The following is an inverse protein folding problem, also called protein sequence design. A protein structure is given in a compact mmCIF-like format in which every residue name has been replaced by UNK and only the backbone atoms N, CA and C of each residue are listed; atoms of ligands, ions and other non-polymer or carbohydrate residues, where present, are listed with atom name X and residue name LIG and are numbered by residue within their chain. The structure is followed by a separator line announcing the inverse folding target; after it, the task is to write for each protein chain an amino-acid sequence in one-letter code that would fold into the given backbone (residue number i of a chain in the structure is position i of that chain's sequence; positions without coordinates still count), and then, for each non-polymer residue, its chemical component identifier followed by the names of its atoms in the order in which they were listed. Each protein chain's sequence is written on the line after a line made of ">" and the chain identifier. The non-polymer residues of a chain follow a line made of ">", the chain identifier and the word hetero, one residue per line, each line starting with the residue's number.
data_IF_068126318852
#
_entry.id   IF_068126318852
#
_cell.length_a   1.000
_cell.length_b   1.000
_cell.length_c   1.000
_cell.angle_alpha   90.00
_cell.angle_beta   90.00
_cell.angle_gamma   90.00
#
_symmetry.space_group_name_H-M   'P 1'
#
loop_
_entity.id
_entity.type
_entity.pdbx_description
1 polymer ?
#
# COMPACT_ATOMS: atom_id res chain seq x y z
N UNK A 1 49.74 -25.89 29.96
CA UNK A 1 49.20 -25.91 28.79
C UNK A 1 48.72 -27.53 28.21
N UNK A 2 47.76 -27.89 28.50
CA UNK A 2 47.78 -29.48 28.91
C UNK A 2 47.18 -30.10 27.11
N UNK A 3 47.79 -30.54 26.54
CA UNK A 3 47.76 -31.49 24.94
C UNK A 3 47.12 -32.10 25.35
N UNK A 4 45.85 -32.21 24.86
CA UNK A 4 44.62 -33.09 24.69
C UNK A 4 45.65 -33.95 23.55
N UNK A 5 45.34 -35.68 24.03
CA UNK A 5 45.80 -36.48 23.04
C UNK A 5 45.47 -36.68 21.85
N UNK A 6 46.16 -37.03 21.17
CA UNK A 6 45.11 -37.34 19.35
C UNK A 6 44.23 -38.31 19.18
N UNK A 7 44.16 -39.59 19.88
CA UNK A 7 43.25 -40.43 20.10
C UNK A 7 41.63 -40.30 19.91
N UNK A 8 41.92 -39.08 20.73
CA UNK A 8 40.54 -38.61 21.35
C UNK A 8 39.68 -37.69 20.17
N UNK A 9 40.63 -37.07 19.35
CA UNK A 9 40.58 -36.25 18.15
C UNK A 9 39.57 -36.97 17.24
N UNK A 10 40.60 -38.04 17.09
CA UNK A 10 39.72 -39.22 15.73
C UNK A 10 38.72 -39.77 16.17
N UNK A 11 38.17 -40.54 16.98
CA UNK A 11 37.53 -40.86 17.04
C UNK A 11 35.92 -39.58 17.33
N UNK A 12 36.35 -37.75 18.09
CA UNK A 12 35.69 -37.17 17.89
C UNK A 12 34.90 -37.11 16.27
N UNK A 13 36.46 -36.34 15.35
CA UNK A 13 36.16 -36.36 14.11
C UNK A 13 34.93 -37.48 13.34
N UNK A 14 35.31 -38.61 13.69
CA UNK A 14 34.63 -39.99 13.14
C UNK A 14 33.24 -39.83 13.39
N UNK A 15 32.81 -39.85 14.83
CA UNK A 15 31.21 -39.09 14.99
C UNK A 15 31.53 -38.22 14.73
N UNK A 16 31.27 -36.88 14.32
CA UNK A 16 31.49 -35.95 13.68
C UNK A 16 30.72 -35.92 12.08
N UNK A 17 31.80 -36.63 11.34
CA UNK A 17 31.32 -37.43 10.17
C UNK A 17 30.30 -38.01 10.42
N UNK A 18 29.98 -39.19 10.89
CA UNK A 18 28.53 -39.95 10.44
C UNK A 18 27.38 -39.05 11.01
N UNK A 19 27.67 -38.47 12.26
CA UNK A 19 26.28 -37.27 12.35
C UNK A 19 26.11 -36.56 11.26
N UNK A 20 27.02 -35.70 10.28
CA UNK A 20 26.66 -34.99 9.37
C UNK A 20 26.01 -36.05 8.04
N UNK A 21 26.80 -37.30 7.91
CA UNK A 21 26.42 -38.09 7.20
C UNK A 21 24.65 -38.39 7.37
N UNK A 22 24.62 -38.74 8.59
CA UNK A 22 23.25 -39.04 8.73
C UNK A 22 22.11 -37.55 8.34
N UNK A 23 22.65 -36.48 8.85
CA UNK A 23 21.83 -35.17 8.39
C UNK A 23 21.62 -35.27 7.01
N UNK A 24 23.05 -35.39 6.32
CA UNK A 24 22.94 -35.33 5.29
C UNK A 24 22.00 -36.49 4.56
N UNK A 25 21.82 -37.89 5.00
CA UNK A 25 21.19 -38.57 4.43
C UNK A 25 19.41 -38.34 4.49
N UNK A 26 19.27 -37.74 5.92
CA UNK A 26 17.93 -37.05 6.38
C UNK A 26 17.20 -36.47 5.17
N UNK A 27 18.06 -35.30 5.17
CA UNK A 27 17.74 -33.80 4.34
C UNK A 27 17.25 -34.34 2.71
N UNK A 28 18.26 -35.16 2.11
CA UNK A 28 17.93 -35.89 0.92
C UNK A 28 16.48 -36.26 0.91
N UNK A 29 16.25 -37.50 2.15
CA UNK A 29 14.96 -38.08 1.63
C UNK A 29 14.17 -37.57 1.77
N UNK A 30 13.87 -36.60 2.88
CA UNK A 30 13.12 -35.57 3.27
C UNK A 30 12.56 -34.79 1.96
N UNK A 31 13.53 -33.93 0.87
CA UNK A 31 13.95 -33.50 -0.44
C UNK A 31 13.28 -34.31 -1.17
N UNK A 32 13.46 -36.06 -1.27
CA UNK A 32 12.70 -36.70 -1.95
C UNK A 32 11.03 -36.99 -2.34
N UNK A 33 11.02 -36.81 -0.45
CA UNK A 33 9.58 -37.70 0.01
C UNK A 33 8.40 -36.55 0.12
N UNK A 34 8.89 -34.88 0.50
CA UNK A 34 8.35 -34.06 0.82
C UNK A 34 7.20 -33.52 -0.33
N UNK A 35 8.04 -33.41 -1.40
CA UNK A 35 7.58 -32.63 -2.53
C UNK A 35 6.03 -33.51 -3.15
N UNK A 36 5.84 -35.12 -2.88
CA UNK A 36 4.90 -35.87 -3.39
C UNK A 36 3.33 -35.79 -2.49
N UNK A 37 4.36 -35.74 -1.18
CA UNK A 37 2.89 -35.73 -0.02
C UNK A 37 2.74 -34.14 0.35
N UNK A 38 3.68 -33.23 0.66
CA UNK A 38 2.97 -32.11 1.43
C UNK A 38 2.50 -31.07 0.08
N UNK A 39 2.34 -30.73 -1.49
CA UNK A 39 2.34 -30.63 -2.07
C UNK A 39 0.50 -30.73 -2.24
N UNK A 40 0.34 -32.07 -2.43
CA UNK A 40 -1.01 -32.50 -2.48
C UNK A 40 -2.11 -31.64 -0.91
N UNK A 41 -1.64 -32.45 0.13
CA UNK A 41 -1.99 -31.23 0.90
C UNK A 41 -2.22 -29.71 1.22
N UNK A 42 -1.44 -29.28 0.69
CA UNK A 42 -1.20 -27.75 0.87
C UNK A 42 -1.89 -27.23 -0.32
N UNK A 43 -2.34 -27.93 -1.45
CA UNK A 43 -2.98 -27.42 -2.20
C UNK A 43 -4.43 -27.93 -2.04
N UNK A 44 -4.97 -28.74 -1.33
CA UNK A 44 -6.26 -28.74 -1.16
C UNK A 44 -6.88 -28.37 0.11
N UNK A 45 -5.94 -27.76 0.96
CA UNK A 45 -6.09 -26.91 2.20
C UNK A 45 -6.37 -25.08 1.52
N UNK A 46 -5.54 -24.62 0.35
CA UNK A 46 -6.13 -23.60 0.10
C UNK A 46 -6.97 -23.77 -0.62
N UNK A 47 -7.65 -24.78 -1.43
CA UNK A 47 -8.83 -24.54 -2.21
C UNK A 47 -9.89 -25.06 -1.31
N UNK A 48 -9.85 -25.48 -0.03
CA UNK A 48 -10.97 -25.63 0.53
C UNK A 48 -11.39 -24.31 1.17
N UNK A 49 -10.11 -23.38 1.88
CA UNK A 49 -9.89 -22.31 2.48
C UNK A 49 -10.68 -21.08 1.46
N UNK A 50 -9.96 -20.57 0.35
CA UNK A 50 -10.19 -19.86 -0.61
C UNK A 50 -11.22 -20.53 -1.38
N UNK A 51 -12.09 -21.64 -1.71
CA UNK A 51 -13.05 -21.82 -2.45
C UNK A 51 -12.56 -21.46 -4.06
N UNK A 52 -11.30 -21.58 -4.29
CA UNK A 52 -10.66 -21.39 -5.59
C UNK A 52 -9.72 -22.35 -6.10
N UNK A 53 -9.43 -22.67 -7.47
CA UNK A 53 -8.60 -23.73 -7.70
C UNK A 53 -7.19 -23.83 -7.18
N UNK A 54 -5.97 -24.25 -7.02
CA UNK A 54 -4.73 -24.10 -6.49
C UNK A 54 -3.76 -24.84 -6.89
N UNK A 55 -2.61 -24.20 -7.43
CA UNK A 55 -1.93 -25.16 -8.16
C UNK A 55 -0.28 -24.29 -7.61
N UNK A 56 0.89 -25.40 -7.41
CA UNK A 56 2.11 -25.23 -7.07
C UNK A 56 3.05 -26.49 -7.51
N UNK A 57 3.88 -25.91 -8.14
CA UNK A 57 4.79 -26.65 -9.14
C UNK A 57 5.61 -27.38 -8.72
N UNK A 58 6.00 -27.01 -7.08
CA UNK A 58 7.11 -28.20 -6.28
C UNK A 58 7.29 -27.35 -4.73
N UNK A 59 7.40 -27.93 -3.95
CA UNK A 59 8.29 -27.52 -2.60
C UNK A 59 9.27 -28.36 -2.57
N UNK A 60 10.46 -27.31 -2.18
CA UNK A 60 11.56 -28.05 -1.59
C UNK A 60 11.84 -27.47 -0.58
N UNK A 61 13.01 -28.21 0.46
CA UNK A 61 13.25 -27.92 1.87
C UNK A 61 15.00 -27.51 1.61
N UNK A 62 15.51 -25.65 2.55
CA UNK A 62 16.20 -25.46 2.14
C UNK A 62 16.88 -25.65 3.54
N UNK A 63 18.20 -25.50 3.56
CA UNK A 63 19.17 -25.20 4.83
C UNK A 63 19.12 -24.26 5.48
N UNK A 64 19.33 -23.60 6.74
CA UNK A 64 18.83 -24.89 8.03
C UNK A 64 17.58 -25.45 8.21
N UNK A 65 16.36 -24.89 7.71
CA UNK A 65 14.82 -25.39 8.01
C UNK A 65 13.96 -24.48 7.15
N UNK A 66 13.86 -23.99 5.83
CA UNK A 66 13.27 -23.48 5.46
C UNK A 66 12.44 -24.34 4.08
N UNK A 67 10.86 -24.11 4.04
CA UNK A 67 10.16 -24.54 3.54
C UNK A 67 9.67 -23.62 1.73
N UNK A 68 9.92 -24.46 0.40
CA UNK A 68 9.91 -23.44 -0.18
C UNK A 68 8.85 -23.73 -1.19
N UNK A 69 7.28 -23.07 -1.29
CA UNK A 69 6.64 -22.89 -2.23
C UNK A 69 7.04 -22.54 -3.53
N UNK A 70 6.83 -23.68 -4.12
CA UNK A 70 7.17 -22.52 -6.22
C UNK A 70 6.16 -22.23 -6.83
N UNK A 71 6.03 -21.09 -7.49
CA UNK A 71 4.78 -20.94 -8.30
C UNK A 71 3.42 -21.65 -8.04
N UNK A 72 3.73 -21.06 -6.70
CA UNK A 72 2.07 -21.05 -6.14
C UNK A 72 0.98 -20.13 -7.36
N UNK A 73 -0.51 -20.59 -7.61
CA UNK A 73 -1.39 -19.81 -8.20
C UNK A 73 -2.44 -20.29 -7.03
N UNK A 74 -3.53 -19.26 -7.56
CA UNK A 74 -4.54 -19.65 -6.41
C UNK A 74 -6.13 -18.58 -7.28
N UNK A 75 -6.35 -19.21 -8.11
CA UNK A 75 -7.39 -18.73 -9.50
C UNK A 75 -6.86 -17.53 -10.14
N UNK A 76 -7.27 -16.63 -10.55
CA UNK A 76 -6.72 -15.88 -11.41
C UNK A 76 -6.60 -14.33 -10.37
N UNK A 77 -6.74 -15.07 -8.81
CA UNK A 77 -6.29 -13.44 -8.27
C UNK A 77 -5.03 -13.67 -7.35
N UNK A 78 -4.22 -14.59 -7.04
CA UNK A 78 -3.12 -14.74 -6.68
C UNK A 78 -2.31 -15.91 -7.23
N UNK A 79 -0.79 -14.88 -7.57
CA UNK A 79 0.20 -16.17 -7.78
C UNK A 79 0.97 -15.61 -7.75
N UNK A 80 2.28 -16.48 -7.14
CA UNK A 80 3.65 -15.78 -6.59
C UNK A 80 4.88 -17.06 -6.78
N UNK A 81 6.36 -16.69 -7.40
CA UNK A 81 6.82 -17.02 -7.56
C UNK A 81 7.62 -18.44 -6.67
N UNK A 82 7.30 -17.56 -5.59
CA UNK A 82 8.13 -18.01 -4.33
C UNK A 82 7.72 -17.83 -3.19
N UNK A 83 7.15 -18.71 -2.29
CA UNK A 83 6.59 -18.69 -0.88
C UNK A 83 8.05 -18.99 0.17
N UNK A 84 8.44 -18.59 0.85
CA UNK A 84 9.47 -19.12 1.85
C UNK A 84 9.40 -19.24 2.87
N UNK A 85 8.79 -19.92 3.93
CA UNK A 85 8.36 -20.63 5.63
C UNK A 85 9.34 -20.87 6.17
N UNK A 86 10.19 -20.13 6.65
CA UNK A 86 11.09 -20.27 7.78
C UNK A 86 11.08 -20.88 9.00
N UNK A 87 10.05 -22.00 9.88
CA UNK A 87 10.12 -22.17 11.26
C UNK A 87 11.28 -22.46 12.13
N UNK A 88 10.71 -21.82 13.52
CA UNK A 88 11.33 -22.24 14.73
C UNK A 88 11.60 -23.08 15.15
N UNK A 89 12.17 -24.20 15.12
CA UNK A 89 12.35 -25.41 15.39
C UNK A 89 12.20 -25.22 17.42
N UNK A 90 12.89 -24.62 17.71
CA UNK A 90 13.20 -24.93 19.33
C UNK A 90 11.50 -24.21 19.80
N UNK A 91 10.90 -23.61 18.65
CA UNK A 91 9.48 -22.85 19.98
C UNK A 91 8.88 -23.57 19.36
N UNK A 92 8.62 -24.68 17.89
CA UNK A 92 7.86 -25.76 18.32
C UNK A 92 8.09 -26.84 19.43
N UNK A 93 9.38 -26.97 19.72
CA UNK A 93 9.27 -28.17 20.95
C UNK A 93 8.81 -27.68 22.28
N UNK A 94 8.68 -26.10 22.06
CA UNK A 94 8.11 -26.22 23.31
C UNK A 94 6.55 -25.62 23.30
N UNK A 95 5.25 -26.11 22.07
CA UNK A 95 4.44 -25.94 22.23
C UNK A 95 4.02 -24.47 21.28
N UNK A 96 4.53 -23.89 20.72
CA UNK A 96 4.61 -22.29 20.46
C UNK A 96 4.75 -22.70 18.52
N UNK A 97 3.87 -22.19 17.98
CA UNK A 97 4.00 -21.78 16.52
C UNK A 97 4.76 -20.37 16.59
N UNK A 98 5.94 -20.08 15.92
CA UNK A 98 6.88 -19.62 15.35
C UNK A 98 7.79 -19.58 14.30
N UNK A 99 7.50 -18.79 13.33
CA UNK A 99 8.15 -18.17 12.24
C UNK A 99 9.23 -17.57 12.11
N UNK A 100 10.76 -17.56 11.96
CA UNK A 100 11.79 -16.48 11.91
C UNK A 100 11.16 -15.61 10.26
N UNK A 101 10.83 -16.13 9.83
CA UNK A 101 10.74 -15.52 8.25
C UNK A 101 9.47 -16.21 7.55
N UNK A 102 8.39 -15.42 7.06
CA UNK A 102 8.23 -15.48 6.01
C UNK A 102 8.27 -14.37 4.97
N UNK A 103 8.37 -15.12 3.81
CA UNK A 103 8.87 -14.14 2.44
C UNK A 103 8.36 -14.30 1.43
N UNK A 104 7.68 -13.08 0.88
CA UNK A 104 6.87 -13.85 -0.73
C UNK A 104 8.06 -12.82 -1.50
N UNK A 105 8.53 -13.74 -3.16
CA UNK A 105 8.83 -13.45 -3.72
C UNK A 105 8.20 -13.00 -5.08
N UNK A 106 8.11 -12.04 -5.39
CA UNK A 106 6.68 -11.54 -6.70
C UNK A 106 5.68 -12.02 -6.74
N UNK A 107 5.26 -11.97 -5.42
CA UNK A 107 3.93 -12.06 -5.33
C UNK A 107 3.02 -10.71 -6.56
N UNK A 108 1.86 -11.61 -7.46
CA UNK A 108 1.01 -10.80 -7.92
C UNK A 108 -0.28 -11.14 -7.44
N UNK A 109 -1.10 -9.93 -7.22
CA UNK A 109 -2.63 -10.06 -6.40
C UNK A 109 -3.27 -9.13 -7.84
N UNK A 110 -4.83 -9.62 -8.10
CA UNK A 110 -5.48 -9.54 -9.10
C UNK A 110 -6.58 -8.74 -8.28
N UNK A 111 -7.33 -7.48 -7.98
CA UNK A 111 -8.35 -7.28 -7.91
C UNK A 111 -9.21 -6.50 -8.93
N UNK A 112 -10.59 -7.14 -8.94
CA UNK A 112 -11.25 -6.71 -9.27
C UNK A 112 -12.92 -6.07 -8.64
N UNK A 113 -12.89 -4.72 -9.24
CA UNK A 113 -13.83 -4.12 -8.39
C UNK A 113 -15.24 -4.14 -9.71
N UNK A 114 -16.20 -4.65 -9.33
CA UNK A 114 -17.64 -4.83 -10.29
C UNK A 114 -18.01 -3.34 -9.85
N UNK A 115 -19.21 -3.16 -11.16
CA UNK A 115 -20.06 -1.87 -11.51
C UNK A 115 -21.01 -1.91 -9.90
N UNK A 116 -21.39 -3.05 -9.41
CA UNK A 116 -21.66 -3.18 -8.04
C UNK A 116 -21.06 -2.69 -6.71
N UNK A 117 -19.80 -1.82 -6.94
CA UNK A 117 -18.55 -2.04 -6.18
C UNK A 117 -17.85 -3.35 -5.02
N UNK A 118 -18.52 -4.48 -5.35
CA UNK A 118 -17.87 -5.33 -4.62
C UNK A 118 -16.53 -5.93 -5.53
N UNK A 119 -15.62 -6.67 -4.50
CA UNK A 119 -14.47 -6.47 -4.79
C UNK A 119 -14.56 -8.62 -5.44
N UNK A 120 -13.34 -8.66 -6.07
CA UNK A 120 -13.21 -10.50 -6.33
C UNK A 120 -12.78 -10.88 -4.84
N UNK A 121 -12.98 -10.83 -3.90
CA UNK A 121 -12.69 -11.08 -2.45
C UNK A 121 -12.91 -12.66 -2.64
N UNK A 122 -11.70 -13.42 -1.92
CA UNK A 122 -12.07 -14.79 -1.44
C UNK A 122 -13.17 -15.17 -0.70
N UNK A 123 -14.18 -15.48 -0.15
CA UNK A 123 -14.57 -16.01 0.74
C UNK A 123 -14.18 -17.04 1.59
N UNK A 124 -13.51 -16.66 2.69
CA UNK A 124 -12.45 -17.28 3.94
C UNK A 124 -13.35 -17.79 4.66
N UNK A 125 -13.80 -19.40 4.61
CA UNK A 125 -14.00 -20.24 5.95
C UNK A 125 -13.47 -20.64 6.85
N UNK A 126 -13.23 -20.00 7.94
CA UNK A 126 -12.57 -20.08 8.81
C UNK A 126 -13.14 -21.23 10.31
N UNK A 127 -13.00 -22.63 10.05
CA UNK A 127 -13.13 -23.50 10.73
C UNK A 127 -12.54 -23.54 12.23
N UNK A 128 -13.54 -22.93 13.69
CA UNK A 128 -12.86 -23.53 14.65
C UNK A 128 -11.48 -22.18 15.62
N UNK A 129 -10.69 -22.75 16.17
CA UNK A 129 -10.15 -21.67 16.89
C UNK A 129 -8.58 -22.06 16.17
N UNK A 130 -8.14 -20.60 15.94
CA UNK A 130 -6.47 -20.58 15.08
C UNK A 130 -5.73 -20.45 15.79
N UNK A 131 -4.33 -21.33 16.06
CA UNK A 131 -3.51 -21.43 16.85
C UNK A 131 -2.99 -20.40 17.05
N UNK A 132 -2.25 -19.20 18.12
CA UNK A 132 -1.60 -18.22 18.00
C UNK A 132 -0.13 -18.79 16.99
N UNK A 133 0.21 -17.76 16.18
CA UNK A 133 1.58 -18.09 15.44
C UNK A 133 2.00 -16.72 14.92
N UNK A 134 3.19 -16.59 15.50
CA UNK A 134 4.19 -15.37 15.70
C UNK A 134 5.12 -15.47 15.04
N UNK A 135 5.28 -14.45 13.90
CA UNK A 135 6.31 -14.26 13.08
C UNK A 135 7.42 -13.04 12.88
N UNK A 136 8.55 -13.36 13.20
CA UNK A 136 9.30 -12.76 13.45
C UNK A 136 9.86 -11.64 12.16
N UNK A 137 9.59 -11.93 11.12
CA UNK A 137 9.90 -11.38 10.02
C UNK A 137 8.97 -11.76 8.56
N UNK A 138 8.43 -10.50 8.38
CA UNK A 138 7.60 -10.73 7.03
C UNK A 138 8.40 -9.89 5.80
N UNK A 139 8.57 -10.52 4.62
CA UNK A 139 9.41 -9.98 3.72
C UNK A 139 8.53 -10.60 2.34
N UNK A 140 8.78 -8.68 1.90
CA UNK A 140 7.77 -9.18 0.60
C UNK A 140 8.99 -8.19 -0.59
N UNK A 141 9.21 -9.08 -1.76
CA UNK A 141 10.18 -8.68 -2.81
C UNK A 141 9.29 -8.50 -3.96
N UNK A 142 9.55 -7.42 -4.53
CA UNK A 142 9.22 -7.31 -5.79
C UNK A 142 7.26 -7.71 -6.05
N UNK A 143 6.68 -7.19 -5.06
CA UNK A 143 5.36 -7.61 -5.54
C UNK A 143 4.45 -6.84 -6.30
N UNK A 144 3.28 -6.98 -6.89
CA UNK A 144 2.60 -6.28 -7.83
C UNK A 144 1.16 -6.60 -7.16
N UNK A 145 -0.01 -5.36 -7.21
CA UNK A 145 -0.95 -5.44 -7.26
C UNK A 145 -1.69 -4.82 -8.38
N UNK A 146 -2.84 -5.69 -9.23
CA UNK A 146 -3.28 -5.18 -10.50
C UNK A 146 -4.82 -4.38 -9.98
N UNK A 147 -5.21 -3.78 -10.26
CA UNK A 147 -6.70 -3.66 -9.49
C UNK A 147 -7.42 -2.82 -10.93
N UNK A 148 -8.26 -3.57 -11.21
CA UNK A 148 -9.51 -3.46 -12.31
C UNK A 148 -10.76 -3.00 -11.48
N UNK A 149 -10.96 -1.32 -11.95
CA UNK A 149 -12.08 -0.65 -11.58
C UNK A 149 -13.40 -0.55 -12.35
N UNK A 150 -14.19 -1.63 -12.51
CA UNK A 150 -15.37 -1.34 -13.40
C UNK A 150 -16.28 -0.40 -12.65
N UNK A 151 -16.32 0.55 -11.74
CA UNK A 151 -17.25 1.22 -11.28
C UNK A 151 -16.95 2.48 -11.76
N UNK A 152 -15.55 2.85 -11.94
CA UNK A 152 -15.39 3.93 -12.63
C UNK A 152 -15.38 4.82 -14.02
N UNK A 153 -15.04 3.05 -14.58
CA UNK A 153 -15.04 2.63 -16.07
C UNK A 153 -15.76 1.49 -16.50
N UNK A 154 -16.47 1.01 -17.33
CA UNK A 154 -17.40 0.28 -17.39
C UNK A 154 -16.30 -0.52 -18.11
N UNK A 155 -15.46 -0.66 -18.78
CA UNK A 155 -14.64 -1.55 -19.53
C UNK A 155 -13.41 -1.84 -18.35
N UNK A 156 -13.49 -1.20 -17.33
CA UNK A 156 -12.01 -1.58 -16.13
C UNK A 156 -10.81 -0.44 -16.27
N UNK A 157 -10.88 0.71 -15.19
CA UNK A 157 -10.21 1.53 -14.89
C UNK A 157 -8.80 0.52 -14.40
N UNK A 158 -7.52 0.34 -14.87
CA UNK A 158 -6.86 -0.38 -14.40
C UNK A 158 -5.22 0.69 -14.06
N UNK A 159 -5.01 0.22 -12.47
CA UNK A 159 -4.27 0.71 -11.66
C UNK A 159 -3.01 -0.01 -11.45
N UNK A 160 -2.37 -0.08 -11.74
CA UNK A 160 -0.97 -0.84 -10.98
C UNK A 160 0.13 -0.61 -10.51
N UNK A 161 -0.03 -1.17 -9.26
CA UNK A 161 0.90 -0.89 -7.79
C UNK A 161 2.06 -2.09 -8.04
N UNK A 162 3.13 -1.55 -8.63
CA UNK A 162 4.77 -2.28 -8.46
C UNK A 162 6.02 -2.02 -7.84
N UNK A 163 6.57 -3.14 -8.21
CA UNK A 163 7.86 -3.23 -7.51
C UNK A 163 7.82 -2.77 -5.51
N UNK A 164 6.86 -3.76 -5.38
CA UNK A 164 6.43 -3.38 -4.00
C UNK A 164 7.36 -3.91 -3.23
N UNK A 165 7.75 -3.92 -1.92
CA UNK A 165 8.77 -4.26 -1.03
C UNK A 165 8.45 -3.99 -0.05
N UNK A 166 8.24 -4.69 0.85
CA UNK A 166 7.83 -4.57 2.30
C UNK A 166 9.04 -5.27 2.93
N UNK A 167 9.37 -4.88 4.83
CA UNK A 167 9.47 -5.73 5.50
C UNK A 167 9.15 -5.12 7.16
N UNK A 168 8.12 -6.36 7.65
CA UNK A 168 7.40 -6.03 8.71
C UNK A 168 8.17 -7.14 9.69
N UNK A 169 8.20 -6.46 11.10
CA UNK A 169 8.72 -7.24 12.08
C UNK A 169 7.52 -7.23 13.36
N UNK A 170 7.20 -8.60 13.95
CA UNK A 170 6.35 -8.70 14.88
C UNK A 170 5.25 -8.59 14.58
N UNK A 171 4.74 -9.91 13.85
CA UNK A 171 3.66 -10.07 13.61
C UNK A 171 2.91 -11.28 14.57
N UNK A 172 1.30 -11.13 14.93
CA UNK A 172 1.29 -12.05 15.37
C UNK A 172 -0.70 -12.65 15.01
N UNK A 173 -0.49 -13.23 14.57
CA UNK A 173 -1.98 -14.40 14.19
C UNK A 173 -2.43 -14.99 15.68
N UNK A 174 -4.08 -14.97 16.02
CA UNK A 174 -4.82 -14.17 15.33
C UNK A 174 -4.37 -12.79 16.15
N UNK A 175 -4.71 -11.67 15.24
CA UNK A 175 -4.32 -10.32 15.75
C UNK A 175 -4.33 -9.87 17.60
N UNK A 176 -2.86 -9.31 17.54
CA UNK A 176 -2.82 -9.47 19.18
C UNK A 176 -1.99 -8.03 19.53
N UNK A 177 -2.07 -7.58 20.79
CA UNK A 177 -1.35 -6.28 21.03
C UNK A 177 0.38 -6.76 20.96
N UNK A 178 0.62 -6.30 19.86
CA UNK A 178 2.04 -6.51 19.47
C UNK A 178 2.95 -5.46 18.67
N UNK A 179 3.51 -4.47 19.02
CA UNK A 179 4.39 -3.39 18.16
C UNK A 179 4.66 -4.07 16.92
N UNK A 180 3.50 -3.97 15.67
CA UNK A 180 4.38 -4.59 14.63
C UNK A 180 5.10 -3.06 14.14
N UNK A 181 6.45 -3.58 13.47
CA UNK A 181 6.78 -2.44 12.46
C UNK A 181 7.02 -2.64 11.45
N UNK A 182 6.88 -1.95 10.51
CA UNK A 182 6.79 -1.86 9.06
C UNK A 182 7.59 -0.55 8.47
N UNK A 183 7.86 -1.06 6.96
CA UNK A 183 8.73 -0.65 6.01
C UNK A 183 8.21 -0.85 4.59
N UNK A 184 6.73 0.07 3.83
CA UNK A 184 6.88 -0.45 2.59
C UNK A 184 6.96 0.44 1.82
N UNK A 185 7.21 0.12 0.35
CA UNK A 185 7.96 0.91 -0.95
C UNK A 185 7.12 0.35 -2.06
N UNK A 186 6.23 1.29 -3.12
CA UNK A 186 6.08 0.42 -4.24
C UNK A 186 6.25 1.98 -5.38
N UNK A 187 5.64 1.38 -6.76
CA UNK A 187 5.87 2.45 -7.33
C UNK A 187 4.45 2.31 -8.48
N UNK A 188 3.85 3.07 -8.29
CA UNK A 188 2.11 3.48 -9.23
C UNK A 188 2.94 3.31 -10.71
N UNK A 189 2.02 2.27 -11.40
CA UNK A 189 2.42 2.09 -13.32
C UNK A 189 1.13 1.83 -13.91
N UNK A 190 1.60 2.45 -15.10
CA UNK A 190 0.51 2.26 -16.05
C UNK A 190 0.91 0.87 -16.99
N UNK A 191 -0.21 0.53 -17.82
CA UNK A 191 -0.68 -0.43 -18.34
C UNK A 191 0.54 -0.81 -19.41
N UNK A 192 1.24 0.09 -19.58
CA UNK A 192 2.27 0.23 -20.59
C UNK A 192 3.96 -0.78 -19.68
N UNK A 193 3.61 -0.04 -18.16
CA UNK A 193 4.58 -0.64 -16.98
C UNK A 193 5.60 0.75 -17.35
N UNK A 194 5.33 1.84 -17.90
CA UNK A 194 6.05 3.50 -17.43
C UNK A 194 5.37 3.69 -15.96
N UNK A 195 6.20 4.17 -15.13
CA UNK A 195 6.75 4.58 -13.80
C UNK A 195 5.30 6.16 -13.98
N UNK A 196 4.48 6.12 -12.88
CA UNK A 196 3.65 7.36 -12.61
C UNK A 196 3.98 7.64 -11.21
N UNK A 197 4.99 7.53 -10.37
CA UNK A 197 4.93 7.82 -8.84
C UNK A 197 5.63 6.59 -8.10
N UNK A 198 5.61 7.13 -7.05
CA UNK A 198 6.35 5.97 -6.05
C UNK A 198 5.61 6.15 -4.22
N UNK A 199 5.68 5.59 -3.70
CA UNK A 199 5.18 5.81 -2.16
C UNK A 199 6.14 4.88 -1.31
N UNK A 200 6.24 5.78 -0.39
CA UNK A 200 6.87 4.69 0.77
C UNK A 200 5.83 4.68 2.35
N UNK A 201 5.91 3.89 3.08
CA UNK A 201 5.00 3.68 4.12
C UNK A 201 5.64 3.19 5.33
N UNK A 202 6.03 3.88 6.36
CA UNK A 202 7.05 3.17 7.00
C UNK A 202 6.97 3.91 8.94
N UNK A 203 6.94 2.82 9.89
CA UNK A 203 6.33 3.07 10.96
C UNK A 203 6.61 2.31 11.93
N UNK A 204 5.31 1.88 12.73
CA UNK A 204 4.92 0.62 13.99
C UNK A 204 3.35 1.07 14.40
N UNK A 205 2.82 -0.06 14.08
CA UNK A 205 1.48 -0.28 14.61
C UNK A 205 1.17 -1.37 15.57
N UNK A 206 0.09 -1.18 16.54
CA UNK A 206 -0.19 -1.97 17.65
C UNK A 206 -1.78 -2.18 16.81
N UNK A 207 -2.36 -3.34 17.00
CA UNK A 207 -3.72 -3.55 16.37
C UNK A 207 -4.36 -3.31 17.85
N UNK A 208 -3.94 -3.76 18.45
CA UNK A 208 -5.36 -4.29 19.91
C UNK A 208 -5.39 -2.92 20.14
N UNK A 209 -4.69 -1.71 20.48
CA UNK A 209 -4.53 -0.54 21.27
C UNK A 209 -4.86 0.46 20.46
N UNK A 210 -4.97 0.01 19.19
CA UNK A 210 -5.30 0.86 17.75
C UNK A 210 -4.09 2.29 17.57
N UNK A 211 -2.87 1.70 18.18
CA UNK A 211 -1.95 2.69 18.62
C UNK A 211 -1.06 2.57 17.56
N UNK A 212 -0.69 3.90 16.56
CA UNK A 212 0.52 3.85 15.55
C UNK A 212 1.21 4.85 16.01
N UNK A 213 2.59 4.77 15.10
CA UNK A 213 3.28 6.42 14.45
C UNK A 213 3.76 5.52 13.15
N UNK A 214 3.51 6.35 12.21
CA UNK A 214 3.71 6.13 10.80
C UNK A 214 3.87 7.22 9.98
N UNK A 215 4.67 7.03 8.91
CA UNK A 215 4.71 8.37 7.81
C UNK A 215 4.77 7.75 6.43
N UNK A 216 3.81 8.18 5.55
CA UNK A 216 3.94 8.17 3.95
C UNK A 216 4.11 9.18 3.69
N UNK A 217 4.98 9.11 2.08
CA UNK A 217 5.41 9.70 1.66
C UNK A 217 5.36 9.38 0.21
N UNK A 218 4.68 10.04 -1.25
CA UNK A 218 4.38 9.79 -2.10
C UNK A 218 5.05 10.84 -3.19
N UNK A 219 5.77 10.73 -3.74
CA UNK A 219 6.66 11.35 -5.11
C UNK A 219 6.38 11.57 -6.17
N UNK A 220 6.40 12.46 -6.92
CA UNK A 220 6.19 12.44 -8.37
C UNK A 220 4.94 11.46 -8.87
N UNK A 221 3.95 11.81 -8.13
CA UNK A 221 2.39 10.96 -8.83
C UNK A 221 2.10 11.56 -9.78
N UNK A 222 2.07 11.66 -10.86
CA UNK A 222 1.22 12.02 -12.24
C UNK A 222 -0.51 11.62 -11.77
N UNK A 223 -0.45 12.51 -10.95
CA UNK A 223 -2.21 12.55 -10.53
C UNK A 223 -3.47 12.72 -11.81
N UNK A 224 -2.70 12.74 -13.06
CA UNK A 224 -4.05 12.96 -14.20
C UNK A 224 -4.07 11.46 -14.66
N UNK A 225 -3.48 10.75 -14.57
CA UNK A 225 -3.33 8.99 -14.70
C UNK A 225 -4.94 8.92 -14.16
N UNK A 226 -5.59 9.29 -12.87
CA UNK A 226 -6.41 9.33 -11.88
C UNK A 226 -7.65 10.23 -12.11
N UNK A 227 -8.18 11.00 -13.15
CA UNK A 227 -8.75 11.69 -14.18
C UNK A 227 -10.34 10.80 -13.54
N UNK A 228 -10.26 9.38 -13.66
CA UNK A 228 -11.78 9.29 -13.82
C UNK A 228 -12.45 9.16 -12.24
N UNK A 229 -11.19 9.12 -11.26
CA UNK A 229 -11.45 9.05 -9.69
C UNK A 229 -12.04 10.88 -9.72
N UNK A 230 -11.00 11.61 -9.53
CA UNK A 230 -11.69 12.71 -9.31
C UNK A 230 -12.15 13.87 -10.05
N UNK A 231 -12.48 13.65 -11.65
CA UNK A 231 -13.53 14.41 -12.20
C UNK A 231 -13.31 16.05 -12.63
N UNK A 232 -14.30 16.57 -11.82
CA UNK A 232 -13.89 17.94 -11.70
C UNK A 232 -13.56 18.43 -10.22
N UNK A 233 -13.42 17.60 -9.34
CA UNK A 233 -13.27 18.21 -7.94
C UNK A 233 -11.67 18.78 -7.40
N UNK A 234 -10.76 18.37 -8.56
CA UNK A 234 -9.70 18.90 -8.47
C UNK A 234 -9.51 20.59 -9.14
N UNK A 235 -10.25 20.13 -10.96
CA UNK A 235 -10.29 21.25 -11.37
C UNK A 235 -11.59 21.23 -12.56
N UNK A 236 -12.30 21.81 -12.96
CA UNK A 236 -13.13 21.82 -14.16
C UNK A 236 -12.60 21.54 -15.69
N UNK A 237 -11.21 22.66 -15.63
CA UNK A 237 -10.70 22.11 -16.66
C UNK A 237 -9.59 20.90 -16.77
N UNK A 238 -9.93 20.02 -17.87
CA UNK A 238 -9.16 18.52 -18.37
C UNK A 238 -7.53 19.14 -17.40
N UNK A 239 -6.87 18.34 -16.79
CA UNK A 239 -5.47 18.24 -16.55
C UNK A 239 -5.25 17.59 -17.37
N UNK A 240 -3.99 18.09 -18.30
CA UNK A 240 -3.43 17.24 -19.30
C UNK A 240 -1.43 16.95 -18.22
N UNK A 241 -1.31 17.92 -17.11
CA UNK A 241 -0.11 17.02 -16.41
C UNK A 241 -0.01 18.07 -15.02
N UNK A 242 -0.08 17.12 -14.31
CA UNK A 242 -0.23 17.32 -12.74
C UNK A 242 0.99 16.30 -11.88
N UNK A 243 2.00 17.24 -11.11
CA UNK A 243 2.96 15.88 -10.41
C UNK A 243 2.68 16.11 -9.32
N UNK A 244 2.13 15.16 -8.14
CA UNK A 244 1.83 15.53 -6.68
C UNK A 244 3.00 14.63 -5.82
N UNK A 245 3.61 15.40 -5.09
CA UNK A 245 4.23 15.27 -3.92
C UNK A 245 3.41 15.57 -2.14
N UNK A 246 3.25 14.26 -1.74
CA UNK A 246 2.64 14.01 -0.44
C UNK A 246 3.72 13.75 0.33
N UNK A 247 3.64 14.52 1.90
CA UNK A 247 4.06 13.64 2.71
C UNK A 247 3.51 13.68 4.20
N UNK A 248 2.74 12.41 4.48
CA UNK A 248 1.65 12.57 5.70
C UNK A 248 2.43 11.93 7.05
N UNK A 249 2.23 12.70 8.19
CA UNK A 249 2.33 11.67 9.17
C UNK A 249 1.46 11.19 9.84
N UNK A 250 1.06 10.17 10.42
CA UNK A 250 0.18 9.24 10.79
C UNK A 250 0.32 9.46 12.57
N UNK A 251 -0.37 9.42 13.32
CA UNK A 251 -0.13 9.61 15.00
C UNK A 251 -1.92 9.23 15.21
N UNK A 252 -1.79 7.49 16.23
CA UNK A 252 -3.09 7.12 16.46
C UNK A 252 -2.11 6.84 17.98
N UNK A 253 -3.78 6.83 18.70
CA UNK A 253 -3.27 6.87 20.12
C UNK A 253 -4.92 6.47 20.95
N UNK A 254 -5.43 5.34 20.78
CA UNK A 254 -6.46 4.81 21.35
C UNK A 254 -7.11 4.69 20.52
N UNK A 255 -7.04 4.41 19.09
CA UNK A 255 -8.21 4.62 17.77
C UNK A 255 -8.21 5.65 17.02
N UNK A 256 -7.58 7.17 18.11
CA UNK A 256 -7.98 8.24 17.51
C UNK A 256 -6.77 8.36 16.12
N UNK A 257 -6.91 8.68 15.03
CA UNK A 257 -6.26 9.13 13.92
C UNK A 257 -5.71 10.15 13.25
N UNK A 258 -4.83 10.97 13.87
CA UNK A 258 -4.21 12.31 13.60
C UNK A 258 -3.70 12.39 12.49
N UNK A 259 -3.48 12.74 11.09
CA UNK A 259 -2.93 12.91 9.87
C UNK A 259 -2.55 14.06 9.41
N UNK A 260 -1.30 15.23 9.69
CA UNK A 260 -0.67 15.47 9.25
C UNK A 260 0.04 15.86 8.00
N UNK A 261 -0.78 16.52 6.68
CA UNK A 261 -0.47 16.34 5.36
C UNK A 261 -0.10 17.63 5.15
N UNK A 262 1.37 17.20 4.78
CA UNK A 262 1.82 18.25 3.74
C UNK A 262 2.06 18.19 1.92
N UNK A 263 1.35 18.53 1.19
CA UNK A 263 0.80 18.00 -0.15
C UNK A 263 1.33 19.46 -1.25
N UNK A 264 2.08 18.69 -2.29
CA UNK A 264 2.34 19.93 -3.26
C UNK A 264 1.87 19.34 -4.91
N UNK A 265 1.56 20.64 -5.58
CA UNK A 265 1.07 19.78 -6.57
C UNK A 265 1.63 20.87 -7.74
N UNK A 266 2.57 20.73 -8.69
CA UNK A 266 3.27 20.92 -9.90
C UNK A 266 2.86 20.29 -11.03
N UNK A 267 3.79 21.50 -11.80
CA UNK A 267 3.74 21.15 -13.17
C UNK A 267 2.45 21.14 -13.73
N UNK A 268 1.52 22.07 -13.89
CA UNK A 268 -0.15 22.20 -13.76
C UNK A 268 -0.30 22.51 -15.05
N UNK A 269 -0.62 21.50 -15.89
CA UNK A 269 -1.25 22.03 -17.16
C UNK A 269 -2.29 21.96 -17.24
N UNK A 270 -3.43 22.74 -18.51
CA UNK A 270 -4.99 22.77 -18.15
C UNK A 270 -5.22 22.57 -19.79
N UNK A 271 -5.92 21.52 -20.70
CA UNK A 271 -6.05 21.69 -22.27
C UNK A 271 -6.81 22.98 -22.16
N UNK A 272 -6.57 23.30 -23.54
CA UNK A 272 -7.04 24.52 -24.07
C UNK A 272 -8.90 24.46 -24.25
N UNK A 273 -9.57 25.64 -24.07
CA UNK A 273 -10.66 25.62 -24.21
C UNK A 273 -10.79 25.49 -25.77
N UNK A 274 -11.69 24.54 -26.45
CA UNK A 274 -12.37 24.41 -27.27
C UNK A 274 -13.41 25.42 -27.37
N UNK A 275 -13.27 26.83 -28.28
CA UNK A 275 -14.37 27.79 -28.42
C UNK A 275 -15.77 27.11 -28.88
N UNK A 276 -16.94 26.61 -28.43
CA UNK A 276 -17.92 26.51 -29.75
C UNK A 276 -18.22 27.35 -29.86
N UNK A 277 -18.25 28.14 -31.07
CA UNK A 277 -19.43 29.05 -31.81
C UNK A 277 -20.66 28.96 -31.33
N UNK A 278 -21.35 29.49 -30.22
CA UNK A 278 -22.95 29.85 -29.57
C UNK A 278 -23.10 30.21 -28.62
N UNK A 279 -22.44 30.01 -27.39
CA UNK A 279 -22.76 30.31 -26.56
C UNK A 279 -21.72 31.59 -25.92
N UNK A 280 -22.73 32.70 -25.24
CA UNK A 280 -21.72 33.75 -24.20
C UNK A 280 -21.13 32.99 -23.13
N UNK A 281 -20.26 33.24 -23.02
CA UNK A 281 -19.20 32.17 -21.71
C UNK A 281 -20.24 32.75 -20.44
N UNK A 282 -21.21 31.69 -20.26
CA UNK A 282 -21.27 31.71 -18.78
C UNK A 282 -19.90 31.34 -17.85
N UNK A 283 -19.79 32.77 -17.11
CA UNK A 283 -18.88 32.76 -16.08
C UNK A 283 -19.37 31.90 -15.17
N UNK A 284 -19.22 30.38 -14.80
CA UNK A 284 -19.07 29.47 -14.44
C UNK A 284 -17.78 30.12 -13.07
N UNK A 285 -18.48 30.12 -11.60
CA UNK A 285 -17.95 30.51 -10.41
C UNK A 285 -16.87 29.09 -10.15
N UNK A 286 -16.33 28.18 -11.05
CA UNK A 286 -15.70 27.31 -10.89
C UNK A 286 -14.35 26.90 -12.03
N UNK A 287 -14.04 27.84 -12.19
CA UNK A 287 -13.16 27.32 -13.95
C UNK A 287 -11.41 27.65 -13.19
N UNK A 288 -11.22 28.43 -12.20
CA UNK A 288 -10.02 28.36 -11.82
C UNK A 288 -9.70 28.50 -10.00
N UNK A 289 -10.02 27.61 -9.45
CA UNK A 289 -9.83 27.57 -8.25
C UNK A 289 -8.63 27.62 -7.67
N UNK A 290 -7.88 26.49 -8.13
CA UNK A 290 -6.32 26.07 -8.09
C UNK A 290 -5.58 27.22 -8.32
N UNK A 291 -5.73 27.92 -10.03
CA UNK A 291 -4.94 28.64 -10.19
C UNK A 291 -4.45 29.82 -8.64
N UNK A 292 -5.81 30.23 -8.55
CA UNK A 292 -5.91 31.03 -7.22
C UNK A 292 -5.00 30.68 -6.49
N UNK A 293 -5.06 29.63 -5.93
CA UNK A 293 -3.98 29.37 -4.48
C UNK A 293 -2.42 28.95 -5.32
N UNK A 294 -2.23 28.64 -6.26
CA UNK A 294 -0.40 28.24 -6.87
C UNK A 294 -0.03 29.06 -6.66
N UNK A 295 1.38 29.01 -6.06
CA UNK A 295 2.60 30.10 -5.10
C UNK A 295 2.51 31.36 -7.47
N UNK A 296 4.17 31.85 -7.23
CA UNK A 296 4.05 32.45 -8.66
C UNK A 296 4.63 31.56 -9.55
N UNK A 297 5.38 30.21 -9.11
CA UNK A 297 5.77 29.17 -9.92
C UNK A 297 4.75 28.35 -10.41
N UNK A 298 3.31 28.75 -10.32
CA UNK A 298 2.78 27.78 -10.38
C UNK A 298 2.32 26.69 -9.54
N UNK A 299 3.14 26.28 -8.20
CA UNK A 299 2.88 25.29 -7.52
C UNK A 299 1.95 25.28 -6.56
N UNK A 300 0.70 24.23 -6.14
CA UNK A 300 0.11 24.55 -5.06
C UNK A 300 0.53 23.51 -3.75
N UNK A 301 1.09 23.80 -2.48
CA UNK A 301 1.49 23.93 -1.53
C UNK A 301 0.09 23.82 -0.22
N UNK A 302 -0.23 22.54 0.43
CA UNK A 302 -1.16 22.80 1.30
C UNK A 302 -0.79 22.03 2.45
N UNK A 303 -0.48 22.69 3.90
CA UNK A 303 -0.69 21.95 4.90
C UNK A 303 -1.88 21.94 5.48
N UNK A 304 -2.70 20.86 5.90
CA UNK A 304 -3.57 20.31 6.92
C UNK A 304 -3.47 19.38 7.37
N UNK A 305 -4.75 19.06 8.93
CA UNK A 305 -4.70 18.07 9.16
C UNK A 305 -6.10 17.18 9.16
N UNK A 306 -6.45 15.80 9.14
CA UNK A 306 -7.41 15.16 8.95
C UNK A 306 -6.91 14.03 10.35
N UNK A 307 -8.23 14.13 11.00
CA UNK A 307 -9.04 13.82 12.01
C UNK A 307 -9.95 12.72 11.82
N UNK A 308 -9.84 11.32 12.22
CA UNK A 308 -10.44 9.90 11.87
C UNK A 308 -10.04 9.16 13.05
N UNK A 309 -10.40 7.93 12.53
CA UNK A 309 -10.18 6.42 13.23
C UNK A 309 -9.64 5.63 13.18
N UNK A 310 -8.70 4.91 13.30
CA UNK A 310 -7.48 3.80 12.65
C UNK A 310 -8.06 3.00 12.02
N UNK A 311 -9.06 2.06 13.30
CA UNK A 311 -9.93 1.15 12.23
C UNK A 311 -10.82 1.12 11.40
N UNK A 312 -11.71 2.71 11.50
CA UNK A 312 -11.89 2.79 10.36
C UNK A 312 -12.00 4.45 10.04
N UNK A 313 -11.03 4.55 8.94
CA UNK A 313 -11.03 5.73 8.52
C UNK A 313 -12.05 6.13 7.58
N UNK A 314 -12.80 7.29 7.94
CA UNK A 314 -13.97 7.83 7.15
C UNK A 314 -13.53 9.25 7.06
N UNK A 315 -13.89 9.97 6.06
CA UNK A 315 -13.72 11.18 5.55
C UNK A 315 -14.88 11.66 4.77
N UNK A 316 -15.60 12.25 5.37
CA UNK A 316 -16.83 12.48 3.68
C UNK A 316 -16.30 13.80 2.49
N UNK A 317 -16.16 13.83 1.52
CA UNK A 317 -15.70 14.76 0.59
C UNK A 317 -16.05 15.79 0.85
N UNK A 318 -17.43 16.32 1.34
CA UNK A 318 -17.44 17.46 1.60
C UNK A 318 -16.57 18.19 2.57
N UNK A 319 -16.24 16.69 4.04
CA UNK A 319 -15.54 17.55 5.08
C UNK A 319 -14.29 17.80 4.30
N UNK A 320 -13.56 16.70 3.80
CA UNK A 320 -12.03 16.76 2.58
C UNK A 320 -12.19 17.93 2.02
N UNK A 321 -12.52 18.66 1.36
CA UNK A 321 -13.38 19.77 0.60
C UNK A 321 -13.13 21.08 1.51
N UNK A 322 -13.87 20.88 2.28
CA UNK A 322 -13.68 22.20 3.34
C UNK A 322 -11.93 22.10 3.93
N UNK A 323 -11.49 21.30 4.46
CA UNK A 323 -10.10 21.00 4.90
C UNK A 323 -9.17 21.55 3.98
N UNK A 324 -9.14 21.39 2.76
CA UNK A 324 -8.07 21.75 1.74
C UNK A 324 -8.27 23.23 1.19
N UNK A 325 -9.88 23.63 1.47
CA UNK A 325 -10.14 24.65 0.66
C UNK A 325 -9.40 25.91 2.08
N UNK A 326 -9.92 25.21 2.98
CA UNK A 326 -9.22 26.47 4.22
C UNK A 326 -7.84 26.20 4.56
N UNK A 327 -7.14 25.27 3.97
CA UNK A 327 -5.38 24.67 3.79
C UNK A 327 -5.14 26.08 2.49
N UNK A 328 -5.98 25.93 1.93
CA UNK A 328 -5.71 26.48 0.39
C UNK A 328 -6.02 28.20 0.50
N UNK A 329 -6.82 28.82 1.33
CA UNK A 329 -7.17 30.01 1.92
C UNK A 329 -5.57 30.40 3.20
N UNK A 330 -5.65 29.62 3.67
CA UNK A 330 -4.08 30.06 5.14
C UNK A 330 -2.93 30.02 3.56
N UNK A 331 -2.60 28.93 2.73
CA UNK A 331 -1.32 29.37 2.07
C UNK A 331 -1.76 30.79 1.46
N UNK A 332 -2.40 31.30 1.08
CA UNK A 332 -3.08 32.55 -0.04
C UNK A 332 -2.42 33.54 1.26
N UNK A 333 -3.20 33.42 2.10
CA UNK A 333 -2.84 34.49 2.93
C UNK A 333 -1.25 34.84 3.74
N UNK A 334 -0.70 33.35 3.26
CA UNK A 334 1.08 33.81 3.52
C UNK A 334 1.80 34.23 2.57
N UNK A 335 1.33 34.62 1.59
CA UNK A 335 1.83 34.78 0.18
C UNK A 335 2.61 36.37 0.39
N UNK A 336 3.47 36.51 -0.66
CA UNK A 336 3.84 38.15 -0.64
C UNK A 336 2.73 38.87 -0.67
N UNK A 337 2.44 40.30 -0.21
CA UNK A 337 1.21 40.90 -0.53
C UNK A 337 2.01 41.90 -1.96
N UNK A 338 2.69 41.97 -2.49
CA UNK A 338 3.37 42.36 -3.69
C UNK A 338 2.77 41.18 -5.03
N UNK A 339 2.98 40.12 -4.39
CA UNK A 339 2.47 38.89 -5.67
C UNK A 339 1.08 38.75 -5.49
N UNK A 340 0.38 38.71 -4.34
CA UNK A 340 -0.85 38.90 -4.37
C UNK A 340 -1.51 39.85 -4.78
N UNK A 341 -1.24 41.38 -5.20
CA UNK A 341 -1.72 42.53 -5.56
C UNK A 341 -1.50 42.39 -7.40
N UNK A 342 -0.66 41.82 -7.71
CA UNK A 342 -0.12 41.48 -9.27
C UNK A 342 -1.30 40.48 -9.19
N UNK A 343 -1.32 38.95 -8.90
CA UNK A 343 -1.98 38.16 -9.06
C UNK A 343 -3.76 38.46 -9.02
N UNK A 344 -4.17 39.19 -8.10
CA UNK A 344 -5.28 39.97 -8.01
C UNK A 344 -5.80 40.46 -9.00
N UNK A 345 -4.81 41.44 -9.32
CA UNK A 345 -5.12 42.61 -10.45
C UNK A 345 -5.34 41.78 -11.94
N UNK A 346 -4.21 41.14 -12.47
CA UNK A 346 -4.64 39.92 -13.29
C UNK A 346 -5.78 39.54 -13.47
N UNK A 347 -6.42 38.80 -12.27
CA UNK A 347 -7.62 37.74 -12.24
C UNK A 347 -8.68 38.29 -11.41
N UNK A 348 -8.87 39.70 -11.20
CA UNK A 348 -10.20 40.59 -10.27
C UNK A 348 -11.04 40.13 -10.64
N UNK A 349 -11.67 40.00 -12.00
CA UNK A 349 -12.90 39.84 -12.19
C UNK A 349 -13.38 38.01 -11.46
N UNK A 350 -12.34 36.94 -11.50
CA UNK A 350 -12.46 36.24 -10.72
C UNK A 350 -12.70 35.74 -9.61
N UNK A 351 -11.45 36.48 -8.91
CA UNK A 351 -11.73 36.85 -7.71
C UNK A 351 -13.16 37.27 -6.46
N UNK A 352 -13.53 38.35 -7.72
CA UNK A 352 -15.15 38.58 -7.27
C UNK A 352 -16.14 37.51 -7.37
N UNK A 353 -16.01 36.54 -8.44
CA UNK A 353 -16.96 35.72 -8.53
C UNK A 353 -16.62 34.61 -7.25
N UNK A 354 -15.33 34.18 -7.13
CA UNK A 354 -14.76 33.23 -6.04
C UNK A 354 -15.22 33.09 -4.64
N UNK A 355 -15.43 34.70 -4.58
CA UNK A 355 -15.96 35.31 -2.71
C UNK A 355 -17.16 35.10 -3.02
N UNK A 356 -18.13 35.61 -3.78
CA UNK A 356 -19.44 34.83 -3.78
C UNK A 356 -20.00 33.33 -4.03
N UNK A 357 -19.54 32.57 -4.20
CA UNK A 357 -19.02 30.75 -4.53
C UNK A 357 -18.82 30.45 -2.97
N UNK A 358 -17.43 31.00 -2.13
CA UNK A 358 -17.73 30.58 -0.87
C UNK A 358 -18.56 31.08 0.19
N UNK A 359 -19.43 32.11 -0.46
CA UNK A 359 -20.29 32.79 0.48
C UNK A 359 -21.81 32.17 0.85
N UNK A 360 -21.75 31.07 -0.44
CA UNK A 360 -22.82 30.27 -0.80
C UNK A 360 -22.54 28.81 0.26
N UNK A 361 -21.22 28.28 -0.30
CA UNK A 361 -21.24 27.15 0.69
C UNK A 361 -20.97 27.19 2.21
N UNK A 362 -20.61 28.40 2.77
CA UNK A 362 -21.01 28.78 4.29
C UNK A 362 -22.21 28.70 4.34
N UNK A 363 -23.00 29.43 3.84
CA UNK A 363 -24.69 30.04 3.85
C UNK A 363 -25.64 28.90 3.89
N UNK A 364 -25.06 27.84 3.43
CA UNK A 364 -26.35 26.00 3.42
C UNK A 364 -25.81 25.52 4.49
N UNK A 365 -25.68 26.18 5.39
CA UNK A 365 -25.57 26.02 7.38
C UNK A 365 -27.06 26.20 8.19
N UNK A 366 -27.77 26.88 7.55
CA UNK A 366 -28.87 27.26 8.26
C UNK A 366 -29.95 25.95 8.31
#
# INVERSE_FOLDING_TARGET
>A
MKIIPGGKLKKVTKIIIWVITVIVCIFVILNLTVPFFVKKIVVEQIEENFKEKASLDGINITPPFSINLINLKIGDLFHVDRVSVSPNIFGFFAGKIVLNDLALVNPVITLEQYSDGKLNLPQLEQKGKQPPVYITGLVLRNGRVIFNDKRVNPEGFKTILGRINADISRVMFPLTSVKTNFKVSADFLKTDGQKIGSIIFSGWLDFRPKAMDGVLTVKNLDITYFSPYYGNFISSKKLLSAKLNTSASLKSRNNNLDILTNLRLSDLVYAREEQGEGELPELSLTRNALDFFTDTQGNLNLEFDINTKLDNPNIDIAQLKKIILKAAAKNLANQNPEDLIKKINDNIGQFKAFGKGLEKIFKDKK
#
